data_IF_241086056425
#
_entry.id   IF_241086056425
#
_cell.length_a   1.000
_cell.length_b   1.000
_cell.length_c   1.000
_cell.angle_alpha   90.00
_cell.angle_beta   90.00
_cell.angle_gamma   90.00
#
_symmetry.space_group_name_H-M   'P 1'
#
loop_
_entity.id
_entity.type
_entity.pdbx_description
1 polymer ?
#
# COMPACT_ATOMS: atom_id res chain seq x y z
N UNK A 1 37.52 64.45 -14.73
CA UNK A 1 36.92 63.46 -13.92
C UNK A 1 35.64 63.01 -14.58
N UNK A 2 35.18 61.84 -15.03
CA UNK A 2 34.57 61.15 -16.00
C UNK A 2 33.93 59.97 -15.10
N UNK A 3 32.86 60.13 -14.23
CA UNK A 3 32.17 59.02 -13.48
C UNK A 3 31.20 58.03 -14.34
N UNK A 4 32.21 56.39 -14.38
CA UNK A 4 31.31 55.58 -14.43
C UNK A 4 29.98 55.05 -13.51
N UNK A 5 29.13 54.87 -13.61
CA UNK A 5 28.26 54.60 -12.67
C UNK A 5 28.10 52.90 -13.35
N UNK A 6 28.75 52.36 -12.63
CA UNK A 6 28.08 50.69 -12.77
C UNK A 6 26.72 50.28 -12.12
N UNK A 7 25.76 49.89 -12.81
CA UNK A 7 24.44 49.19 -12.23
C UNK A 7 24.69 47.55 -12.49
N UNK A 8 24.69 47.22 -11.06
CA UNK A 8 24.54 45.84 -10.76
C UNK A 8 23.48 45.42 -10.85
N UNK A 9 23.39 44.29 -12.47
CA UNK A 9 21.97 43.59 -12.57
C UNK A 9 22.67 42.31 -10.87
N UNK A 10 21.49 42.70 -10.50
CA UNK A 10 21.10 41.23 -9.36
C UNK A 10 20.02 40.21 -10.01
N UNK A 11 20.55 39.31 -10.59
CA UNK A 11 19.77 38.17 -11.41
C UNK A 11 19.63 37.25 -9.97
N UNK A 12 18.14 38.13 -9.69
CA UNK A 12 18.21 36.35 -9.26
C UNK A 12 17.37 35.18 -9.64
N UNK A 13 18.15 34.30 -9.59
CA UNK A 13 18.24 32.95 -10.17
C UNK A 13 16.34 32.24 -9.20
N UNK A 14 15.59 32.61 -9.64
CA UNK A 14 14.59 31.91 -10.12
C UNK A 14 14.29 30.09 -9.78
N UNK A 15 15.11 29.43 -9.28
CA UNK A 15 14.98 28.16 -9.20
C UNK A 15 13.38 27.43 -9.68
N UNK A 16 13.45 27.15 -10.92
CA UNK A 16 11.46 26.34 -10.82
C UNK A 16 11.42 25.38 -9.60
N UNK A 17 9.99 26.16 -9.29
CA UNK A 17 9.32 24.98 -8.26
C UNK A 17 8.50 24.06 -9.02
N UNK A 18 9.17 23.30 -8.77
CA UNK A 18 8.63 21.99 -9.26
C UNK A 18 7.21 21.57 -8.88
N UNK A 19 6.33 21.74 -9.23
CA UNK A 19 4.95 21.47 -9.19
C UNK A 19 4.47 20.17 -8.38
N UNK A 20 4.24 19.68 -7.19
CA UNK A 20 3.82 18.58 -6.80
C UNK A 20 2.96 18.20 -7.35
N UNK A 21 2.83 16.24 -7.28
CA UNK A 21 1.77 16.31 -8.06
C UNK A 21 0.54 16.47 -7.52
N UNK A 22 -1.03 16.57 -8.44
CA UNK A 22 -2.29 17.12 -7.59
C UNK A 22 -2.39 15.28 -6.77
N UNK A 23 -3.04 15.83 -5.89
CA UNK A 23 -3.78 14.80 -4.93
C UNK A 23 -4.56 14.46 -5.93
N UNK A 24 -4.98 12.70 -5.76
CA UNK A 24 -5.90 12.07 -6.00
C UNK A 24 -6.93 11.83 -5.26
N UNK A 25 -7.96 11.59 -5.64
CA UNK A 25 -9.56 12.02 -4.69
C UNK A 25 -10.50 10.77 -5.40
N UNK A 26 -11.30 10.94 -4.32
CA UNK A 26 -12.64 9.57 -4.39
C UNK A 26 -13.84 10.62 -5.15
N UNK A 27 -14.39 10.07 -6.11
CA UNK A 27 -15.42 10.12 -6.71
C UNK A 27 -16.20 9.06 -7.12
N UNK A 28 -16.95 8.79 -6.27
CA UNK A 28 -18.40 7.70 -6.54
C UNK A 28 -17.10 6.25 -6.01
N UNK A 29 -17.35 5.68 -6.62
CA UNK A 29 -16.44 4.22 -6.69
C UNK A 29 -15.01 4.20 -7.29
N UNK A 30 -14.78 5.47 -8.12
CA UNK A 30 -12.99 6.16 -9.00
C UNK A 30 -12.31 6.76 -7.82
N UNK A 31 -11.52 6.81 -8.12
CA UNK A 31 -10.17 7.29 -7.93
C UNK A 31 -9.97 8.09 -9.40
N UNK A 32 -9.73 9.57 -9.06
CA UNK A 32 -8.91 10.50 -10.10
C UNK A 32 -8.14 12.11 -9.64
N UNK A 33 -7.72 11.97 -10.88
CA UNK A 33 -6.81 13.12 -10.03
C UNK A 33 -7.26 14.43 -10.43
N UNK A 34 -7.18 15.18 -9.50
CA UNK A 34 -8.10 16.46 -8.66
C UNK A 34 -8.12 17.67 -9.52
N UNK A 35 -6.51 17.81 -10.60
CA UNK A 35 -6.79 19.09 -11.22
C UNK A 35 -7.09 18.84 -12.83
N UNK A 36 -7.17 17.23 -13.27
CA UNK A 36 -7.71 16.88 -14.76
C UNK A 36 -8.74 15.80 -14.39
N UNK A 37 -9.48 15.62 -13.32
CA UNK A 37 -10.80 14.76 -13.43
C UNK A 37 -10.18 13.61 -14.21
N UNK A 38 -9.49 13.11 -15.00
CA UNK A 38 -9.26 11.55 -15.25
C UNK A 38 -9.01 11.15 -14.37
N UNK A 39 -9.49 9.53 -14.73
CA UNK A 39 -9.51 8.28 -14.01
C UNK A 39 -8.12 8.09 -13.37
N UNK A 40 -7.69 7.81 -12.29
CA UNK A 40 -6.86 7.21 -11.79
C UNK A 40 -6.72 5.71 -11.57
N UNK A 41 -5.91 4.94 -12.14
CA UNK A 41 -5.48 3.57 -11.80
C UNK A 41 -4.17 3.15 -11.15
N UNK A 42 -4.22 2.52 -10.25
CA UNK A 42 -2.93 2.07 -9.47
C UNK A 42 -2.62 0.84 -10.02
N UNK A 43 -1.20 1.25 -10.53
CA UNK A 43 -0.10 0.14 -11.01
C UNK A 43 0.86 0.66 -10.25
N UNK A 44 0.87 -0.67 -8.71
CA UNK A 44 1.69 -0.41 -7.97
C UNK A 44 2.50 -1.44 -7.50
N UNK A 45 3.55 -1.32 -6.52
CA UNK A 45 4.27 -2.47 -5.63
C UNK A 45 4.27 -2.38 -4.28
N UNK A 46 4.44 -2.99 -3.37
CA UNK A 46 4.30 -3.08 -1.86
C UNK A 46 6.11 -2.65 -1.85
N UNK A 47 6.29 -1.19 -0.73
CA UNK A 47 7.39 -1.19 -0.81
C UNK A 47 7.98 -1.54 0.87
N UNK A 48 8.63 -2.46 1.21
CA UNK A 48 8.99 -2.33 2.97
C UNK A 48 10.28 -3.68 2.96
N UNK A 49 11.37 -2.40 2.20
CA UNK A 49 12.65 -3.14 2.97
C UNK A 49 12.73 -3.46 3.88
N UNK A 50 13.17 -5.00 4.21
CA UNK A 50 13.15 -5.46 5.48
C UNK A 50 12.19 -5.81 6.20
N UNK A 51 10.34 -5.80 5.79
CA UNK A 51 9.37 -6.25 5.68
C UNK A 51 9.37 -6.08 7.61
N UNK A 52 8.10 -6.62 8.29
CA UNK A 52 7.83 -6.40 9.65
C UNK A 52 9.12 -6.34 10.56
N UNK A 53 9.76 -7.24 10.23
CA UNK A 53 10.89 -7.77 10.63
C UNK A 53 12.21 -6.07 11.47
N UNK A 54 12.25 -5.68 10.34
CA UNK A 54 12.71 -4.11 10.57
C UNK A 54 12.08 -3.08 11.36
N UNK A 55 10.59 -3.44 11.61
CA UNK A 55 9.49 -2.39 12.82
C UNK A 55 10.50 -1.95 13.76
N UNK A 56 10.92 -0.99 14.59
CA UNK A 56 11.41 -0.57 15.83
C UNK A 56 12.85 -0.73 15.84
N UNK A 57 13.62 -1.04 14.85
CA UNK A 57 15.12 -1.01 14.96
C UNK A 57 15.95 -0.13 14.33
N UNK A 58 15.23 1.02 13.83
CA UNK A 58 15.64 2.13 13.40
C UNK A 58 15.90 2.19 12.02
N UNK A 59 16.13 1.02 11.45
CA UNK A 59 16.40 0.89 9.91
C UNK A 59 15.27 0.06 9.14
N UNK A 60 13.59 0.00 9.76
CA UNK A 60 12.22 -0.45 9.00
C UNK A 60 11.82 0.62 8.58
N UNK A 61 11.88 1.81 8.52
CA UNK A 61 11.23 3.10 7.80
C UNK A 61 11.96 3.10 6.48
N UNK A 62 10.97 2.71 5.34
CA UNK A 62 11.76 2.63 3.74
C UNK A 62 11.59 4.38 3.46
N UNK A 63 10.92 5.15 4.06
CA UNK A 63 10.59 6.08 3.70
C UNK A 63 11.69 7.30 4.26
N UNK A 64 12.70 7.07 4.75
CA UNK A 64 14.15 7.57 5.76
C UNK A 64 15.06 7.90 5.36
N UNK A 65 15.55 6.76 3.85
CA UNK A 65 16.95 6.66 3.17
C UNK A 65 16.79 7.43 1.91
N UNK A 66 16.57 8.57 1.83
CA UNK A 66 16.77 9.46 0.14
C UNK A 66 17.73 8.84 -0.44
N UNK A 67 18.65 8.16 -0.41
CA UNK A 67 19.78 7.81 -1.22
C UNK A 67 19.08 6.14 -1.87
N UNK A 68 18.33 5.36 -1.09
CA UNK A 68 17.37 4.50 -1.31
C UNK A 68 16.72 4.58 -1.75
N UNK A 69 15.82 5.85 -1.71
CA UNK A 69 14.23 5.81 -2.28
C UNK A 69 15.10 6.04 -3.64
N UNK A 70 15.73 7.40 -3.96
CA UNK A 70 16.58 7.41 -5.18
C UNK A 70 16.53 6.44 -6.20
N UNK A 71 17.40 5.18 -5.56
CA UNK A 71 17.67 4.04 -6.28
C UNK A 71 16.51 3.44 -7.16
N UNK A 72 15.54 2.81 -5.44
CA UNK A 72 14.25 2.68 -5.92
C UNK A 72 13.26 3.22 -6.78
N UNK A 73 12.82 4.02 -6.78
CA UNK A 73 12.14 5.27 -7.47
C UNK A 73 12.39 5.15 -8.52
N UNK A 74 13.54 5.03 -9.49
CA UNK A 74 14.17 5.37 -10.57
C UNK A 74 14.12 3.96 -11.00
N UNK A 75 13.81 3.02 -10.79
CA UNK A 75 13.51 1.63 -10.79
C UNK A 75 12.15 1.18 -11.23
N UNK A 76 11.53 1.66 -10.09
CA UNK A 76 10.31 1.63 -10.20
C UNK A 76 9.57 2.74 -11.22
N UNK A 77 9.52 3.93 -11.58
CA UNK A 77 9.45 4.85 -12.67
C UNK A 77 9.91 3.84 -14.03
N UNK A 78 10.78 2.82 -14.21
CA UNK A 78 10.86 2.46 -15.24
C UNK A 78 10.09 1.24 -15.51
N UNK A 79 9.17 0.58 -14.55
CA UNK A 79 8.33 -0.34 -14.58
C UNK A 79 6.93 0.43 -15.25
N UNK A 80 6.92 1.83 -14.71
CA UNK A 80 5.60 2.49 -14.58
C UNK A 80 4.37 2.11 -13.63
N UNK A 81 5.30 1.95 -12.67
CA UNK A 81 4.61 2.00 -11.17
C UNK A 81 4.27 3.74 -10.55
N UNK A 82 2.79 3.70 -10.53
CA UNK A 82 2.34 5.23 -10.22
C UNK A 82 1.92 5.13 -8.88
N UNK A 83 1.93 4.21 -7.98
CA UNK A 83 1.56 3.84 -6.24
C UNK A 83 2.81 2.61 -6.13
N UNK A 84 3.05 3.25 -4.57
CA UNK A 84 3.39 2.46 -3.76
C UNK A 84 2.58 2.26 -1.99
N UNK A 85 2.97 0.99 -1.40
CA UNK A 85 2.52 0.76 -0.42
C UNK A 85 3.02 0.36 0.45
N UNK A 86 3.00 1.25 2.26
CA UNK A 86 4.35 1.21 2.95
C UNK A 86 3.51 0.46 4.33
N UNK A 87 3.66 -0.69 5.20
CA UNK A 87 2.93 -1.11 6.09
C UNK A 87 3.60 -0.57 7.36
N UNK A 88 4.46 -0.24 7.58
CA UNK A 88 4.95 0.64 8.82
C UNK A 88 5.70 1.68 8.71
N UNK A 89 5.66 2.69 9.33
CA UNK A 89 6.56 4.01 9.45
C UNK A 89 6.77 3.93 10.43
N UNK A 90 7.82 4.88 10.69
CA UNK A 90 8.18 5.44 12.40
C UNK A 90 7.80 7.11 11.84
N UNK A 91 6.83 7.60 12.22
CA UNK A 91 6.22 9.08 12.16
C UNK A 91 7.43 9.99 12.57
N UNK A 92 8.34 9.78 13.76
CA UNK A 92 9.21 11.24 14.24
C UNK A 92 10.47 10.74 13.36
N UNK A 93 10.69 10.04 12.12
CA UNK A 93 11.76 10.28 11.04
C UNK A 93 11.19 11.16 10.54
N UNK A 94 12.72 12.00 9.50
CA UNK A 94 12.55 12.79 8.33
C UNK A 94 12.16 11.74 7.15
N UNK A 95 10.93 12.51 6.56
CA UNK A 95 10.58 11.56 5.18
C UNK A 95 10.74 12.12 4.36
N UNK A 96 10.87 13.91 3.80
CA UNK A 96 10.66 15.41 3.37
C UNK A 96 11.38 14.69 2.41
N UNK A 97 12.61 14.10 2.27
CA UNK A 97 13.75 13.79 0.54
C UNK A 97 12.50 12.71 0.07
N UNK A 98 12.61 11.64 1.19
CA UNK A 98 11.89 10.33 0.12
C UNK A 98 10.46 10.65 -0.64
N UNK A 99 9.41 11.44 0.17
CA UNK A 99 8.36 11.82 -0.26
C UNK A 99 8.54 12.88 -1.88
N UNK A 100 9.14 13.63 -1.85
CA UNK A 100 9.48 14.36 -2.80
C UNK A 100 10.04 13.72 -3.66
N UNK A 101 11.49 12.43 -3.54
CA UNK A 101 11.66 11.73 -4.99
C UNK A 101 11.33 10.90 -5.43
N UNK A 102 9.29 10.94 -4.64
CA UNK A 102 8.50 9.82 -5.02
C UNK A 102 7.56 10.49 -6.05
N UNK A 103 7.52 11.86 -5.02
CA UNK A 103 6.46 12.78 -6.29
C UNK A 103 7.14 13.10 -7.26
N UNK A 104 8.54 13.46 -7.47
CA UNK A 104 9.07 14.12 -8.97
C UNK A 104 9.05 12.53 -9.90
N UNK A 105 8.98 11.47 -9.18
CA UNK A 105 9.13 9.88 -9.78
C UNK A 105 7.52 9.92 -10.60
N UNK A 106 6.62 10.94 -9.93
CA UNK A 106 5.49 10.60 -10.79
C UNK A 106 4.42 9.22 -9.61
N UNK A 107 4.92 9.09 -8.22
CA UNK A 107 4.60 8.42 -7.16
C UNK A 107 4.28 8.55 -6.08
N UNK A 108 2.82 7.59 -6.08
CA UNK A 108 1.93 7.83 -5.02
C UNK A 108 1.97 7.14 -3.87
N UNK A 109 1.81 7.52 -2.59
CA UNK A 109 1.96 6.70 -1.55
C UNK A 109 0.62 6.53 -0.73
N UNK A 110 0.59 4.77 -0.70
CA UNK A 110 -0.72 4.27 0.24
C UNK A 110 0.12 4.22 1.66
N UNK A 111 -0.44 4.55 2.93
CA UNK A 111 0.18 4.59 3.65
C UNK A 111 -0.71 3.16 5.09
N UNK A 112 -0.31 2.56 5.29
CA UNK A 112 -0.96 1.80 6.87
C UNK A 112 -0.40 2.87 8.07
N UNK A 113 -0.91 3.44 8.91
CA UNK A 113 -1.29 4.27 10.00
C UNK A 113 -1.15 2.97 11.16
N UNK A 114 -0.56 1.79 11.15
CA UNK A 114 -0.33 1.13 11.97
C UNK A 114 0.98 0.22 12.08
N UNK A 115 1.58 -0.02 12.90
CA UNK A 115 3.04 -0.98 12.87
C UNK A 115 2.89 -2.51 13.52
N UNK A 116 3.55 -3.16 13.94
CA UNK A 116 3.40 -4.57 14.76
C UNK A 116 4.30 -4.01 16.46
N UNK A 117 4.41 -3.05 16.31
CA UNK A 117 4.95 -2.72 16.92
C UNK A 117 3.50 -2.78 18.78
N UNK A 118 3.88 -3.11 20.00
CA UNK A 118 2.88 -2.96 20.63
C UNK A 118 2.54 -2.03 21.35
N UNK A 119 1.08 -1.76 20.86
CA UNK A 119 0.03 -0.49 21.54
C UNK A 119 0.03 0.40 19.91
N UNK A 120 0.51 0.24 18.80
CA UNK A 120 0.61 0.71 17.52
C UNK A 120 -0.57 0.15 16.71
N UNK A 121 -1.36 -0.97 16.81
CA UNK A 121 -2.10 -1.47 16.07
C UNK A 121 -3.61 -2.39 16.72
N UNK A 122 -4.32 -2.29 16.41
CA UNK A 122 -5.78 -3.37 16.50
C UNK A 122 -5.38 -4.94 16.64
N UNK A 123 -5.71 -5.28 17.85
CA UNK A 123 -5.27 -6.61 17.88
C UNK A 123 -6.71 -7.33 17.68
N UNK A 124 -6.71 -7.95 16.87
CA UNK A 124 -7.92 -8.89 16.17
C UNK A 124 -8.73 -9.50 17.32
N UNK A 125 -7.59 -10.18 18.23
CA UNK A 125 -8.17 -11.01 19.29
C UNK A 125 -8.72 -10.03 20.74
N UNK A 126 -8.28 -8.83 20.73
CA UNK A 126 -8.68 -8.02 21.68
C UNK A 126 -9.05 -6.50 21.08
N UNK A 127 -10.31 -6.43 20.23
CA UNK A 127 -9.87 -5.19 19.88
C UNK A 127 -10.64 -4.08 20.62
N UNK A 128 -11.15 -4.23 21.40
CA UNK A 128 -11.37 -3.38 22.62
C UNK A 128 -11.03 -2.67 23.53
N UNK A 129 -10.21 -4.04 23.80
CA UNK A 129 -8.78 -3.80 24.48
C UNK A 129 -7.67 -2.36 23.88
N UNK A 130 -7.31 -3.29 22.78
CA UNK A 130 -6.45 -2.21 22.01
C UNK A 130 -6.98 -1.08 21.09
N UNK A 131 -8.15 -0.61 21.19
CA UNK A 131 -8.52 0.50 20.32
C UNK A 131 -8.55 1.10 21.74
N UNK A 132 -7.60 2.36 21.79
CA UNK A 132 -7.39 3.12 23.20
C UNK A 132 -6.72 4.52 22.83
N UNK A 133 -6.26 5.42 23.71
CA UNK A 133 -5.78 6.55 23.20
C UNK A 133 -4.41 6.61 22.66
N UNK A 134 -3.44 5.33 23.11
CA UNK A 134 -2.14 5.17 23.27
C UNK A 134 -1.86 4.80 21.57
N UNK A 135 -2.56 4.00 21.00
CA UNK A 135 -2.67 3.62 19.76
C UNK A 135 -2.99 4.42 18.80
N UNK A 136 -4.08 5.63 19.47
CA UNK A 136 -5.34 6.20 18.41
C UNK A 136 -4.09 7.60 18.37
N UNK A 137 -3.43 8.35 19.49
CA UNK A 137 -1.99 8.72 19.22
C UNK A 137 -0.99 8.56 18.39
N UNK A 138 -0.65 7.26 18.45
CA UNK A 138 0.53 6.94 17.08
C UNK A 138 -0.38 7.18 16.02
N UNK A 139 -1.77 6.46 15.55
CA UNK A 139 -2.40 7.01 14.58
C UNK A 139 -2.28 8.29 13.87
N UNK A 140 -2.47 9.23 14.74
CA UNK A 140 -2.83 10.58 14.58
C UNK A 140 -0.96 10.88 14.03
N UNK A 141 -0.19 10.49 14.85
CA UNK A 141 0.87 11.07 14.64
C UNK A 141 1.45 10.99 13.27
N UNK A 142 1.13 9.68 12.57
CA UNK A 142 1.44 8.99 11.14
C UNK A 142 0.66 10.19 10.42
N UNK A 143 -0.63 10.40 10.79
CA UNK A 143 -1.11 11.56 9.78
C UNK A 143 -0.51 12.77 9.83
N UNK A 144 -0.04 13.51 11.02
CA UNK A 144 0.83 14.86 11.12
C UNK A 144 1.80 14.38 10.22
N UNK A 145 2.76 13.19 10.41
CA UNK A 145 3.92 13.02 9.49
C UNK A 145 3.50 13.37 8.14
N UNK A 146 3.13 12.43 7.53
CA UNK A 146 2.16 12.66 5.96
C UNK A 146 1.24 13.24 5.62
N UNK A 147 0.07 14.02 6.52
CA UNK A 147 -0.82 14.97 5.42
C UNK A 147 -0.71 15.95 4.79
N UNK A 148 1.19 17.19 4.87
CA UNK A 148 1.35 17.79 4.04
C UNK A 148 1.85 17.02 2.79
N UNK A 149 1.96 16.18 2.31
CA UNK A 149 2.59 15.75 1.14
C UNK A 149 1.05 15.81 0.16
N UNK A 150 1.16 15.72 -0.95
CA UNK A 150 -0.20 15.93 -2.06
C UNK A 150 0.12 14.34 -2.25
N UNK A 151 1.11 14.13 -2.66
CA UNK A 151 1.45 12.45 -3.08
C UNK A 151 0.76 11.42 -2.26
N UNK A 152 0.03 11.53 -0.94
CA UNK A 152 -0.31 10.82 -0.26
C UNK A 152 -1.77 10.16 -0.71
N UNK A 153 -1.71 9.00 -1.58
CA UNK A 153 -3.47 8.54 -2.16
C UNK A 153 -4.21 8.60 -0.75
N UNK A 154 -3.79 7.67 0.26
CA UNK A 154 -4.48 7.47 1.23
C UNK A 154 -4.19 6.48 2.54
N UNK A 155 -4.67 6.71 3.34
CA UNK A 155 -4.76 5.77 4.22
C UNK A 155 -5.17 4.60 4.93
N UNK A 156 -4.82 3.48 5.20
CA UNK A 156 -4.95 2.08 5.49
C UNK A 156 -5.18 2.16 6.79
N UNK A 157 -6.35 2.05 7.41
CA UNK A 157 -6.55 1.96 8.86
C UNK A 157 -6.07 1.09 9.76
N UNK A 158 -6.38 -0.08 8.61
CA UNK A 158 -6.06 -1.55 9.54
C UNK A 158 -5.84 -2.65 7.79
N UNK A 159 -5.19 -3.63 8.16
CA UNK A 159 -4.68 -4.79 7.35
C UNK A 159 -4.62 -6.22 8.08
N UNK A 160 -5.89 -6.76 7.30
CA UNK A 160 -6.51 -8.12 7.58
C UNK A 160 -6.65 -8.21 9.17
N UNK A 161 -6.97 -7.65 9.68
CA UNK A 161 -8.07 -7.99 11.32
C UNK A 161 -9.06 -8.38 11.00
N UNK A 162 -9.75 -8.48 10.12
CA UNK A 162 -10.82 -9.79 9.62
C UNK A 162 -10.11 -10.57 8.85
N UNK A 163 -9.79 -11.52 9.36
CA UNK A 163 -8.93 -12.94 8.56
C UNK A 163 -9.58 -14.20 8.40
N UNK A 164 -10.54 -13.97 9.26
CA UNK A 164 -11.57 -15.63 9.42
C UNK A 164 -12.63 -15.42 9.64
N UNK A 165 -13.83 -16.10 10.13
CA UNK A 165 -15.63 -16.12 10.30
C UNK A 165 -15.11 -15.56 12.25
N UNK A 166 -14.13 -15.94 12.78
CA UNK A 166 -14.28 -15.79 13.90
C UNK A 166 -13.67 -14.19 14.20
N UNK A 167 -12.95 -13.69 13.54
CA UNK A 167 -12.35 -12.41 13.71
C UNK A 167 -13.41 -11.05 13.39
N UNK A 168 -14.35 -11.64 12.25
CA UNK A 168 -15.56 -11.36 11.40
C UNK A 168 -16.54 -10.79 13.03
N UNK A 169 -16.81 -10.93 13.76
CA UNK A 169 -17.41 -11.13 15.29
C UNK A 169 -17.51 -9.65 15.78
N UNK A 170 -16.33 -10.12 16.64
CA UNK A 170 -15.95 -9.00 17.26
C UNK A 170 -14.94 -7.28 16.36
N UNK A 171 -14.90 -7.33 15.24
CA UNK A 171 -13.74 -6.17 15.03
C UNK A 171 -14.08 -5.37 13.81
N UNK A 172 -15.50 -5.39 13.69
CA UNK A 172 -15.95 -4.69 11.89
C UNK A 172 -16.43 -3.57 12.63
N UNK A 173 -16.92 -2.93 13.99
CA UNK A 173 -17.21 -1.73 15.15
C UNK A 173 -15.83 -1.12 15.32
N UNK A 174 -14.96 -1.45 15.28
CA UNK A 174 -13.49 -1.02 15.46
C UNK A 174 -12.90 -0.56 14.60
N UNK A 175 -13.28 -1.56 13.56
CA UNK A 175 -12.27 -0.91 12.03
C UNK A 175 -13.09 0.61 11.58
N UNK A 176 -14.56 0.48 11.89
CA UNK A 176 -15.58 1.63 11.14
C UNK A 176 -14.79 2.95 12.34
N UNK A 177 -14.94 2.59 13.54
CA UNK A 177 -14.35 3.76 14.58
C UNK A 177 -13.25 4.25 14.50
N UNK A 178 -12.04 3.36 14.14
CA UNK A 178 -10.76 4.17 14.16
C UNK A 178 -10.48 4.77 12.45
N UNK A 179 -11.75 4.25 11.36
CA UNK A 179 -11.81 5.39 10.13
C UNK A 179 -12.80 6.68 10.80
N UNK A 180 -13.69 6.58 11.51
CA UNK A 180 -14.01 7.56 11.43
C UNK A 180 -13.69 9.12 12.65
N UNK A 181 -12.72 8.10 13.62
CA UNK A 181 -11.59 9.39 13.94
C UNK A 181 -10.49 9.76 12.93
N UNK A 182 -10.13 8.97 12.56
CA UNK A 182 -9.01 9.21 11.57
C UNK A 182 -9.67 10.54 10.85
N UNK A 183 -10.25 10.13 10.07
CA UNK A 183 -11.44 11.09 8.77
C UNK A 183 -11.74 12.58 9.90
N UNK A 184 -12.29 12.50 11.30
CA UNK A 184 -12.77 13.40 11.76
C UNK A 184 -10.61 14.44 12.34
N UNK A 185 -10.14 13.66 12.38
CA UNK A 185 -8.55 14.02 12.58
C UNK A 185 -8.13 15.26 11.73
N UNK A 186 -8.42 14.00 10.29
CA UNK A 186 -8.13 15.08 8.85
C UNK A 186 -8.76 16.27 8.05
N UNK A 187 -10.13 16.24 8.46
CA UNK A 187 -10.57 17.29 8.59
C UNK A 187 -10.70 18.31 9.09
N UNK A 188 -10.15 18.20 10.53
CA UNK A 188 -9.96 19.19 11.66
C UNK A 188 -8.57 20.07 11.33
N UNK A 189 -7.40 19.27 10.98
CA UNK A 189 -6.02 19.47 10.98
C UNK A 189 -5.61 18.97 9.33
N UNK A 190 -5.83 18.75 8.64
CA UNK A 190 -5.24 18.44 7.33
C UNK A 190 -6.02 20.01 6.27
N UNK A 191 -5.37 20.29 5.08
CA UNK A 191 -5.73 21.57 4.08
C UNK A 191 -6.61 20.57 3.05
N UNK A 192 -6.67 19.37 3.28
CA UNK A 192 -7.16 18.92 1.57
C UNK A 192 -7.85 17.18 2.35
N UNK A 193 -9.10 16.87 1.57
CA UNK A 193 -8.96 15.63 2.24
C UNK A 193 -8.36 14.65 2.06
N UNK A 194 -8.05 13.64 2.49
CA UNK A 194 -7.22 12.59 2.67
C UNK A 194 -8.26 11.21 2.53
N UNK A 195 -8.37 10.47 1.94
CA UNK A 195 -8.87 9.11 1.55
C UNK A 195 -8.67 8.11 3.24
N UNK A 196 -9.67 7.64 3.49
CA UNK A 196 -9.13 6.50 4.53
C UNK A 196 -9.71 4.95 4.65
N UNK A 197 -8.85 4.08 4.55
CA UNK A 197 -9.74 2.97 3.89
C UNK A 197 -9.36 1.32 4.76
N UNK A 198 -10.07 0.49 4.38
CA UNK A 198 -9.24 -1.03 5.04
C UNK A 198 -8.57 -1.91 3.55
N UNK A 199 -7.86 -2.69 4.07
CA UNK A 199 -7.03 -3.48 3.49
C UNK A 199 -7.49 -5.09 3.71
N UNK A 200 -8.16 -5.79 3.03
CA UNK A 200 -8.93 -7.31 3.29
C UNK A 200 -7.60 -8.40 3.12
N UNK A 201 -8.39 -9.21 3.79
CA UNK A 201 -7.86 -10.87 3.47
C UNK A 201 -9.18 -11.11 2.24
N UNK A 202 -9.01 -11.77 1.59
CA UNK A 202 -9.53 -12.26 0.68
C UNK A 202 -10.41 -14.11 1.08
N UNK A 203 -11.50 -13.82 2.15
CA UNK A 203 -11.70 -15.14 3.20
C UNK A 203 -13.27 -14.79 2.44
N UNK A 204 -13.22 -16.30 1.33
CA UNK A 204 -14.60 -16.34 0.38
C UNK A 204 -15.71 -15.71 1.29
N UNK A 205 -16.12 -16.42 2.78
CA UNK A 205 -16.70 -16.63 3.14
C UNK A 205 -17.60 -15.71 3.93
N UNK A 206 -16.75 -14.73 3.94
CA UNK A 206 -17.17 -13.20 4.50
C UNK A 206 -16.74 -11.63 3.90
N UNK A 207 -16.17 -12.28 2.65
CA UNK A 207 -15.42 -11.00 1.87
C UNK A 207 -16.51 -10.09 1.43
N UNK A 208 -17.82 -10.46 1.23
CA UNK A 208 -18.76 -9.76 0.81
C UNK A 208 -19.16 -9.23 1.96
N UNK A 209 -19.60 -9.62 3.04
CA UNK A 209 -20.02 -9.02 4.36
C UNK A 209 -19.01 -7.88 4.97
N UNK A 210 -17.80 -8.35 5.17
CA UNK A 210 -16.55 -7.05 5.59
C UNK A 210 -16.92 -6.30 4.08
N UNK A 211 -16.71 -6.35 2.84
CA UNK A 211 -16.76 -5.11 2.10
C UNK A 211 -18.40 -4.59 2.34
N UNK A 212 -19.66 -5.04 2.30
CA UNK A 212 -20.89 -4.31 2.75
C UNK A 212 -21.10 -3.50 3.52
N UNK A 213 -20.23 -4.26 4.97
CA UNK A 213 -20.36 -3.58 6.06
C UNK A 213 -19.70 -2.06 6.21
N UNK A 214 -18.62 -2.12 5.18
CA UNK A 214 -17.57 -0.89 5.47
C UNK A 214 -17.79 0.14 4.29
N UNK A 215 -18.36 -0.25 3.04
CA UNK A 215 -18.71 0.68 2.54
C UNK A 215 -20.27 1.34 2.66
N UNK A 216 -21.27 0.47 3.48
CA UNK A 216 -22.40 1.27 3.63
C UNK A 216 -22.27 2.57 4.47
N UNK A 217 -23.17 3.08 4.24
CA UNK A 217 -23.74 5.14 5.20
C UNK A 217 -24.23 4.83 6.17
N UNK A 218 -23.30 4.68 7.50
CA UNK A 218 -24.47 4.51 9.04
C UNK A 218 -24.60 5.99 9.87
N UNK A 219 -24.68 7.06 8.92
CA UNK A 219 -24.86 8.45 8.89
C UNK A 219 -24.23 9.38 10.03
N UNK A 220 -22.72 8.55 9.86
CA UNK A 220 -21.32 9.59 10.34
C UNK A 220 -19.93 9.28 9.32
N UNK A 221 -19.28 9.72 9.58
CA UNK A 221 -17.44 9.16 8.87
C UNK A 221 -17.27 8.14 8.69
N UNK A 222 -17.41 6.77 9.23
CA UNK A 222 -17.10 5.24 9.64
C UNK A 222 -16.97 5.03 8.55
N UNK A 223 -17.64 5.25 7.44
CA UNK A 223 -17.57 4.27 6.01
C UNK A 223 -16.08 4.06 5.26
N UNK A 224 -15.84 3.28 5.23
CA UNK A 224 -14.40 3.37 4.40
C UNK A 224 -14.74 4.25 2.85
N UNK A 225 -13.71 5.11 2.85
CA UNK A 225 -13.26 5.49 1.21
C UNK A 225 -12.82 4.82 0.41
N UNK A 226 -12.18 3.68 0.12
CA UNK A 226 -11.83 3.21 -0.45
C UNK A 226 -11.73 1.14 0.15
N UNK A 227 -11.29 0.46 -0.42
CA UNK A 227 -11.47 -1.43 -0.07
C UNK A 227 -10.25 -1.63 -0.86
N UNK A 228 -9.32 -1.90 -0.15
CA UNK A 228 -7.76 -3.04 -0.45
C UNK A 228 -8.11 -4.49 -0.26
N UNK A 229 -8.09 -5.41 -1.09
CA UNK A 229 -8.07 -6.60 -1.23
C UNK A 229 -6.92 -7.16 -1.28
N UNK A 230 -6.38 -7.89 -0.11
CA UNK A 230 -4.95 -8.61 -0.68
C UNK A 230 -5.17 -10.34 -1.33
N UNK A 231 -5.43 -10.27 -2.48
CA UNK A 231 -5.67 -11.08 -3.16
C UNK A 231 -4.32 -12.08 -4.07
N UNK A 232 -4.71 -13.54 -3.76
CA UNK A 232 -3.61 -14.29 -4.26
C UNK A 232 -4.13 -15.83 -5.25
N UNK A 233 -5.70 -15.07 -5.31
CA UNK A 233 -6.36 -15.99 -5.97
C UNK A 233 -5.51 -16.96 -7.53
N UNK A 234 -4.76 -16.00 -8.30
CA UNK A 234 -4.35 -16.04 -9.75
C UNK A 234 -2.93 -16.42 -9.36
N UNK A 235 -2.74 -18.09 -9.45
CA UNK A 235 -1.07 -18.33 -9.69
C UNK A 235 -0.59 -19.22 -10.89
N UNK A 236 0.23 -18.49 -11.57
CA UNK A 236 0.97 -19.25 -12.59
C UNK A 236 0.38 -18.93 -14.08
N UNK A 237 1.27 -19.32 -15.29
CA UNK A 237 0.31 -18.87 -16.57
C UNK A 237 -0.56 -19.48 -16.84
N UNK A 238 -0.98 -20.97 -16.14
CA UNK A 238 -2.18 -21.55 -16.91
C UNK A 238 -3.50 -21.52 -16.17
N UNK A 239 -3.44 -19.88 -15.24
CA UNK A 239 -4.94 -19.74 -14.35
C UNK A 239 -5.50 -18.67 -15.60
N UNK A 240 -6.97 -18.15 -15.00
CA UNK A 240 -7.83 -17.53 -16.55
C UNK A 240 -8.19 -16.74 -14.95
N UNK A 241 -9.50 -15.86 -15.89
CA UNK A 241 -10.21 -14.57 -14.83
C UNK A 241 -11.27 -15.74 -14.67
N UNK A 242 -11.67 -17.07 -14.46
CA UNK A 242 -12.70 -17.74 -14.03
C UNK A 242 -11.73 -18.71 -12.80
N UNK A 243 -10.84 -19.25 -13.81
CA UNK A 243 -10.33 -20.57 -12.61
C UNK A 243 -9.37 -19.57 -11.07
N UNK A 244 -8.93 -18.08 -11.42
CA UNK A 244 -8.78 -17.59 -10.16
C UNK A 244 -9.65 -16.72 -9.44
N UNK A 245 -10.77 -16.77 -10.06
CA UNK A 245 -12.34 -16.18 -9.60
C UNK A 245 -12.43 -15.25 -9.92
N UNK A 246 -11.72 -14.05 -10.32
CA UNK A 246 -11.75 -12.67 -10.80
C UNK A 246 -12.73 -12.37 -11.54
N UNK A 247 -14.26 -13.10 -11.93
CA UNK A 247 -15.19 -13.14 -12.62
C UNK A 247 -16.28 -12.93 -11.18
N UNK A 248 -15.77 -14.05 -10.08
CA UNK A 248 -16.57 -13.67 -8.99
C UNK A 248 -16.42 -12.50 -8.04
N UNK A 249 -15.22 -12.16 -8.00
CA UNK A 249 -14.60 -10.53 -7.46
C UNK A 249 -15.43 -9.60 -8.25
N UNK A 250 -15.70 -9.29 -9.40
CA UNK A 250 -15.90 -8.63 -10.37
C UNK A 250 -17.61 -8.61 -10.45
N UNK A 251 -18.21 -9.68 -10.21
CA UNK A 251 -19.62 -9.51 -9.72
C UNK A 251 -19.98 -9.67 -8.69
N UNK A 252 -19.65 -9.58 -7.40
CA UNK A 252 -19.83 -9.62 -6.35
C UNK A 252 -19.44 -7.72 -5.92
N UNK A 253 -18.32 -7.44 -6.11
CA UNK A 253 -18.44 -5.67 -6.47
C UNK A 253 -19.00 -4.85 -7.57
N UNK A 254 -19.72 -5.40 -8.31
CA UNK A 254 -20.85 -4.53 -9.51
C UNK A 254 -21.48 -3.43 -8.76
N UNK A 255 -21.93 -3.19 -7.35
CA UNK A 255 -22.63 -2.40 -6.74
C UNK A 255 -21.83 -1.44 -5.71
N UNK A 256 -20.18 -1.55 -6.20
CA UNK A 256 -19.95 -0.55 -5.34
C UNK A 256 -19.87 0.38 -5.51
N UNK A 257 -19.60 1.52 -4.20
CA UNK A 257 -19.73 3.23 -4.01
C UNK A 257 -18.59 3.59 -3.61
N UNK A 258 -17.16 2.83 -3.32
CA UNK A 258 -16.09 2.73 -3.05
C UNK A 258 -14.94 2.81 -4.16
N UNK A 259 -13.81 2.97 -4.53
CA UNK A 259 -13.10 2.34 -5.14
C UNK A 259 -12.55 1.05 -4.47
N UNK A 260 -12.18 0.09 -5.09
CA UNK A 260 -11.82 -1.05 -5.15
C UNK A 260 -10.42 -1.38 -5.78
N UNK A 261 -9.84 -1.88 -5.07
CA UNK A 261 -8.49 -2.40 -5.56
C UNK A 261 -7.50 -3.55 -5.33
N UNK A 262 -6.92 -3.87 -5.76
CA UNK A 262 -5.65 -5.47 -4.86
C UNK A 262 -4.95 -4.40 -4.27
N UNK A 263 -4.74 -4.65 -3.07
CA UNK A 263 -3.92 -4.10 -1.79
C UNK A 263 -3.11 -4.99 -2.18
N UNK A 264 -2.85 -5.73 -2.62
CA UNK A 264 -1.73 -6.99 -2.67
C UNK A 264 -2.05 -7.89 -4.22
N UNK A 265 -1.65 -8.30 -5.10
CA UNK A 265 -1.74 -8.80 -5.81
C UNK A 265 -0.05 -10.09 -5.98
N UNK A 266 -0.04 -11.04 -6.41
CA UNK A 266 1.11 -11.89 -7.25
C UNK A 266 1.01 -12.98 -6.54
N UNK A 267 0.18 -13.71 -6.63
CA UNK A 267 0.63 -15.68 -5.71
C UNK A 267 1.95 -16.22 -6.62
N UNK A 268 3.21 -16.60 -5.61
CA UNK A 268 4.50 -17.03 -5.64
C UNK A 268 4.30 -18.68 -5.79
N UNK A 269 3.22 -19.29 -5.83
CA UNK A 269 2.93 -20.59 -5.33
C UNK A 269 3.67 -21.75 -6.93
N UNK A 270 3.72 -20.65 -8.35
CA UNK A 270 4.46 -21.48 -9.37
C UNK A 270 5.19 -20.57 -9.51
N UNK A 271 6.76 -20.74 -9.62
CA UNK A 271 7.94 -19.65 -10.27
C UNK A 271 8.29 -20.27 -11.19
N UNK A 272 9.21 -18.82 -12.17
CA UNK A 272 9.29 -17.59 -11.73
C UNK A 272 7.47 -17.31 -11.86
N UNK A 273 7.07 -16.01 -11.41
CA UNK A 273 6.07 -15.06 -11.66
C UNK A 273 5.52 -14.99 -12.92
N UNK A 274 4.56 -15.02 -13.45
CA UNK A 274 5.02 -14.44 -15.39
C UNK A 274 3.64 -13.03 -14.97
N UNK A 275 3.27 -12.93 -13.69
CA UNK A 275 2.04 -12.20 -13.75
C UNK A 275 1.06 -11.52 -14.78
N UNK A 276 0.45 -12.79 -15.94
CA UNK A 276 -0.34 -12.57 -16.43
C UNK A 276 -1.95 -11.87 -15.84
N UNK A 277 -2.43 -12.30 -14.28
CA UNK A 277 -3.03 -11.86 -13.81
C UNK A 277 -2.87 -9.64 -14.00
N UNK A 278 -2.01 -9.43 -14.08
CA UNK A 278 -1.80 -7.74 -14.59
C UNK A 278 -3.36 -7.53 -16.12
N UNK A 279 -2.76 -8.89 -16.91
CA UNK A 279 -3.73 -8.56 -18.29
C UNK A 279 -5.42 -8.69 -18.17
N UNK A 280 -5.52 -9.33 -17.01
CA UNK A 280 -6.76 -9.80 -16.61
C UNK A 280 -7.03 -8.31 -15.60
N UNK A 281 -6.66 -8.21 -14.63
CA UNK A 281 -6.85 -6.90 -13.56
C UNK A 281 -6.93 -5.25 -14.94
N UNK A 282 -5.89 -5.30 -15.18
CA UNK A 282 -6.28 -3.99 -16.31
C UNK A 282 -6.78 -4.23 -17.63
N UNK A 283 -7.58 -5.27 -17.77
CA UNK A 283 -8.36 -5.72 -18.66
C UNK A 283 -9.56 -4.95 -19.18
N UNK A 284 -10.67 -5.22 -20.08
CA UNK A 284 -11.76 -4.37 -20.01
C UNK A 284 -12.52 -5.35 -19.28
N UNK A 285 -12.80 -6.52 -18.78
CA UNK A 285 -13.45 -7.38 -17.68
C UNK A 285 -13.30 -6.86 -16.26
N UNK A 286 -12.21 -5.91 -15.82
CA UNK A 286 -11.62 -5.60 -14.79
C UNK A 286 -11.71 -4.11 -14.02
N UNK A 287 -12.07 -3.26 -15.25
CA UNK A 287 -12.40 -1.67 -15.60
C UNK A 287 -13.21 -1.44 -14.00
N UNK A 288 -13.53 -2.60 -13.57
CA UNK A 288 -14.20 -1.71 -12.24
C UNK A 288 -13.49 -1.49 -11.13
N UNK A 289 -12.21 -2.34 -11.20
CA UNK A 289 -11.37 -2.17 -10.48
C UNK A 289 -10.59 -0.67 -10.32
N UNK A 290 -10.11 -0.12 -9.14
CA UNK A 290 -9.05 0.66 -9.57
C UNK A 290 -7.60 0.33 -9.64
N UNK A 291 -7.22 -0.86 -10.73
CA UNK A 291 -5.94 -1.30 -10.46
C UNK A 291 -5.33 -2.48 -9.04
N UNK A 292 -4.06 -2.10 -8.85
CA UNK A 292 -3.67 -2.62 -7.85
C UNK A 292 -1.86 -2.88 -6.95
N UNK A 293 -0.95 -3.24 -6.59
CA UNK A 293 -0.02 -3.40 -5.99
C UNK A 293 0.20 -4.80 -6.04
N UNK A 294 1.50 -4.97 -6.67
CA UNK A 294 2.07 -6.64 -6.61
C UNK A 294 3.06 -6.56 -5.23
N UNK A 295 3.02 -7.56 -4.64
CA UNK A 295 3.45 -7.72 -3.39
C UNK A 295 4.75 -8.78 -4.26
N UNK A 296 6.08 -8.83 -3.53
CA UNK A 296 6.60 -7.05 -2.74
C UNK A 296 8.24 -6.38 -3.59
N UNK A 297 8.22 -5.35 -3.52
CA UNK A 297 9.58 -4.77 -3.90
C UNK A 297 10.80 -5.64 -3.81
N UNK A 298 11.69 -5.78 -2.49
CA UNK A 298 12.04 -6.17 -1.88
C UNK A 298 12.17 -8.12 -1.81
N UNK A 299 13.36 -8.87 -1.84
CA UNK A 299 13.50 -10.25 -1.70
C UNK A 299 13.69 -10.24 0.14
N UNK A 300 13.04 -11.22 0.19
CA UNK A 300 13.06 -11.65 1.46
C UNK A 300 13.01 -12.83 2.00
N UNK A 301 12.73 -13.48 3.32
CA UNK A 301 12.30 -14.73 3.71
C UNK A 301 11.56 -15.38 3.14
N UNK A 302 10.32 -14.59 2.40
CA UNK A 302 9.17 -15.08 1.57
C UNK A 302 8.97 -15.58 0.38
N UNK A 303 10.08 -14.90 -0.69
CA UNK A 303 9.78 -15.52 -2.55
C UNK A 303 9.25 -14.99 -2.75
N UNK A 304 8.45 -13.00 -2.68
CA UNK A 304 7.99 -12.59 -2.61
C UNK A 304 8.77 -11.40 -4.15
N UNK A 305 10.18 -11.01 -4.10
CA UNK A 305 10.64 -10.16 -3.96
C UNK A 305 11.02 -9.67 -5.50
N UNK A 306 10.71 -8.93 -6.10
CA UNK A 306 10.92 -8.29 -7.48
C UNK A 306 12.86 -7.99 -7.56
N UNK A 307 13.55 -7.46 -6.49
CA UNK A 307 14.75 -6.91 -6.28
C UNK A 307 15.67 -7.59 -5.19
N UNK A 308 16.83 -7.62 -5.62
CA UNK A 308 17.57 -7.98 -4.31
C UNK A 308 18.27 -7.06 -3.64
N UNK A 309 18.24 -6.39 -2.71
CA UNK A 309 19.35 -5.19 -2.23
C UNK A 309 20.43 -6.00 -1.35
N UNK A 310 21.41 -5.57 -1.59
CA UNK A 310 22.42 -6.38 -1.05
C UNK A 310 23.30 -5.43 0.43
N UNK A 311 23.93 -6.19 1.11
CA UNK A 311 24.35 -5.30 2.52
C UNK A 311 25.28 -3.46 2.27
N UNK A 312 25.68 -4.07 0.43
CA UNK A 312 26.53 -2.62 0.72
C UNK A 312 25.35 -1.75 -0.50
N UNK A 313 24.34 -1.51 -0.04
CA UNK A 313 23.33 -1.19 -0.98
C UNK A 313 23.18 -1.02 -2.36
N UNK A 314 24.14 -1.78 -2.77
CA UNK A 314 23.54 -2.27 -4.50
C UNK A 314 22.29 -3.23 -4.43
N UNK A 315 21.67 -3.10 -5.83
CA UNK A 315 20.39 -3.77 -6.08
C UNK A 315 20.63 -4.74 -7.04
N UNK A 316 20.00 -6.00 -7.41
CA UNK A 316 19.83 -7.11 -8.90
C UNK A 316 18.48 -7.58 -8.46
N UNK A 317 18.27 -6.94 -10.11
CA UNK A 317 16.77 -7.23 -10.70
C UNK A 317 16.64 -8.87 -10.80
N UNK A 318 15.72 -9.35 -9.83
CA UNK A 318 14.81 -10.81 -10.32
C UNK A 318 14.44 -11.13 -11.72
N UNK A 319 14.37 -12.05 -12.13
CA UNK A 319 13.10 -12.61 -12.73
C UNK A 319 11.88 -12.15 -13.08
N UNK A 320 11.36 -12.33 -11.96
CA UNK A 320 10.05 -11.14 -11.32
C UNK A 320 9.88 -10.11 -12.12
N UNK A 321 10.82 -9.57 -11.74
CA UNK A 321 10.78 -7.62 -12.02
C UNK A 321 10.84 -7.48 -13.47
N UNK A 322 11.25 -8.68 -14.70
CA UNK A 322 11.55 -8.52 -15.87
C UNK A 322 10.35 -8.65 -16.54
N UNK A 323 9.73 -9.85 -15.64
CA UNK A 323 8.36 -10.63 -16.00
C UNK A 323 7.35 -9.40 -15.66
N UNK A 324 7.09 -8.59 -14.66
CA UNK A 324 6.25 -7.84 -14.74
C UNK A 324 6.27 -6.47 -15.13
N UNK A 325 7.82 -6.36 -15.51
CA UNK A 325 8.04 -5.17 -16.84
C UNK A 325 7.41 -5.34 -18.16
N UNK A 326 7.74 -6.91 -18.33
CA UNK A 326 6.89 -7.59 -19.80
C UNK A 326 5.23 -6.99 -19.63
N UNK A 327 4.76 -7.45 -18.73
CA UNK A 327 3.13 -7.26 -18.53
C UNK A 327 2.76 -5.73 -18.56
N UNK A 328 3.42 -4.78 -17.55
CA UNK A 328 2.98 -3.40 -17.11
C UNK A 328 3.30 -2.69 -18.48
N UNK A 329 4.28 -3.20 -19.38
CA UNK A 329 4.24 -2.79 -20.53
C UNK A 329 2.93 -3.18 -21.77
N UNK A 330 2.74 -3.43 -21.63
CA UNK A 330 0.83 -4.36 -22.04
C UNK A 330 -0.31 -2.99 -22.28
N UNK A 331 0.04 -2.66 -20.54
CA UNK A 331 -1.11 -2.55 -19.91
C UNK A 331 -1.66 -1.34 -20.77
N UNK A 332 -3.02 -1.32 -21.51
CA UNK A 332 -3.92 -0.37 -22.16
C UNK A 332 -3.80 1.03 -21.78
N UNK A 333 -2.87 2.05 -21.19
CA UNK A 333 -3.27 2.87 -20.42
C UNK A 333 -4.74 3.76 -20.94
N UNK A 334 -4.85 4.03 -21.95
CA UNK A 334 -6.31 5.13 -22.59
C UNK A 334 -7.48 4.24 -21.60
N UNK A 335 -7.27 2.89 -21.81
CA UNK A 335 -8.69 2.03 -20.92
C UNK A 335 -8.74 2.10 -19.85
N UNK A 336 -7.80 2.27 -19.07
CA UNK A 336 -7.66 2.32 -17.86
C UNK A 336 -7.99 3.43 -17.11
N UNK A 337 -7.75 4.47 -17.73
CA UNK A 337 -8.27 6.40 -17.62
C UNK A 337 -9.16 6.44 -18.16
N UNK A 338 -10.21 5.69 -18.95
CA UNK A 338 -11.41 5.98 -19.48
C UNK A 338 -12.59 6.10 -18.05
N UNK A 339 -13.34 7.50 -18.09
CA UNK A 339 -13.93 8.26 -17.33
C UNK A 339 -15.09 6.96 -16.67
N UNK A 340 -16.18 6.96 -15.35
CA UNK A 340 -17.28 5.99 -15.80
C UNK A 340 -18.16 7.03 -15.06
N UNK A 341 -19.15 7.77 -15.60
CA UNK A 341 -19.68 8.55 -14.98
C UNK A 341 -20.63 8.33 -13.91
N UNK A 342 -21.31 6.73 -14.05
CA UNK A 342 -21.88 5.74 -13.16
C UNK A 342 -21.17 5.08 -12.09
N UNK A 343 -20.01 5.51 -12.31
CA UNK A 343 -19.48 4.62 -11.42
C UNK A 343 -18.94 5.95 -10.50
N UNK A 344 -18.74 7.34 -10.67
CA UNK A 344 -18.82 8.47 -10.28
C UNK A 344 -19.09 9.17 -9.46
N UNK A 345 -21.10 8.59 -9.71
CA UNK A 345 -21.68 9.14 -9.17
C UNK A 345 -22.64 8.55 -8.48
N UNK A 346 -21.44 6.55 -8.20
CA UNK A 346 -22.75 5.60 -7.05
C UNK A 346 -22.73 6.47 -5.84
N UNK A 347 -24.11 5.86 -5.08
CA UNK A 347 -24.12 6.06 -3.57
C UNK A 347 -24.52 5.15 -2.69
N UNK A 348 -23.50 5.60 -1.49
CA UNK A 348 -23.98 4.19 -0.91
C UNK A 348 -25.02 3.65 0.04
N UNK A 349 -25.22 2.34 -0.03
CA UNK A 349 -26.17 2.04 0.53
C UNK A 349 -26.55 2.33 2.44
N UNK A 350 -27.60 2.81 2.35
CA UNK A 350 -27.77 2.86 4.31
C UNK A 350 -27.34 1.04 4.92
N UNK A 351 -26.84 1.53 5.77
CA UNK A 351 -26.50 0.36 6.68
C UNK A 351 -27.33 -0.50 7.00
N UNK A 352 -27.64 -1.73 7.32
CA UNK A 352 -28.97 -2.56 7.34
C UNK A 352 -28.36 -3.98 7.45
N UNK A 353 -28.87 -4.59 8.74
CA UNK A 353 -28.61 -5.93 8.93
C UNK A 353 -28.26 -7.21 8.07
N UNK A 354 -29.53 -6.47 7.13
CA UNK A 354 -30.10 -7.31 6.25
C UNK A 354 -28.60 -7.94 4.49
N UNK A 355 -27.37 -6.11 4.64
CA UNK A 355 -26.32 -6.32 3.74
C UNK A 355 -25.50 -7.83 3.97
N UNK A 356 -25.44 -8.31 5.46
CA UNK A 356 -24.93 -9.16 6.13
C UNK A 356 -25.50 -10.69 6.23
N UNK A 357 -24.93 -11.60 5.24
CA UNK A 357 -25.65 -12.75 4.99
C UNK A 357 -24.68 -14.18 6.06
N UNK A 358 -23.81 -13.96 6.24
CA UNK A 358 -22.98 -14.76 7.56
C UNK A 358 -23.46 -14.24 8.90
N UNK A 359 -23.71 -15.61 9.67
CA UNK A 359 -24.00 -15.44 11.21
C UNK A 359 -23.45 -15.18 12.04
N UNK A 360 -21.93 -15.48 11.35
CA UNK A 360 -20.51 -15.03 12.46
C UNK A 360 -20.05 -13.56 12.52
N UNK A 361 -21.02 -13.39 11.20
CA UNK A 361 -20.11 -11.46 10.99
C UNK A 361 -21.18 -10.60 12.00
N UNK A 362 -20.68 -10.08 12.05
CA UNK A 362 -20.69 -8.32 12.90
C UNK A 362 -22.19 -7.79 11.58
N UNK A 363 -23.27 -7.99 12.51
CA UNK A 363 -24.64 -7.36 11.57
C UNK A 363 -24.75 -5.91 12.06
N UNK A 364 -24.47 -5.88 13.88
CA UNK A 364 -24.53 -4.35 14.25
C UNK A 364 -23.77 -3.27 14.02
N UNK A 365 -24.18 -2.29 13.12
CA UNK A 365 -23.74 -0.84 12.93
C UNK A 365 -23.43 -0.05 13.94
N UNK A 366 -23.84 -0.04 15.45
CA UNK A 366 -23.49 0.39 16.58
C UNK A 366 -21.83 0.23 16.44
N UNK A 367 -21.20 1.63 16.45
CA UNK A 367 -19.80 1.74 16.67
C UNK A 367 -19.23 1.88 18.00
N UNK A 368 -18.39 1.93 18.40
CA UNK A 368 -17.84 2.63 20.02
C UNK A 368 -17.28 3.78 19.68
N UNK A 369 -17.76 4.74 21.39
CA UNK A 369 -17.43 6.68 21.07
C UNK A 369 -16.31 6.45 21.21
N UNK A 370 -15.05 7.05 20.50
CA UNK A 370 -13.92 7.58 20.75
C UNK A 370 -13.50 7.16 22.13
N UNK A 371 -12.20 6.60 22.56
CA UNK A 371 -11.40 6.30 23.77
C UNK A 371 -11.30 7.62 24.77
N UNK A 372 -11.20 7.78 25.97
CA UNK A 372 -11.23 8.48 26.20
C UNK A 372 -9.97 9.34 26.38
N UNK A 373 -9.79 11.14 26.03
CA UNK A 373 -8.54 11.56 25.96
C UNK A 373 -8.49 11.71 23.77
N UNK A 374 -9.20 10.37 23.21
CA UNK A 374 -8.98 10.46 21.30
C UNK A 374 -9.88 11.75 21.02
N UNK A 375 -11.27 11.89 21.66
CA UNK A 375 -11.47 13.30 20.87
C UNK A 375 -10.91 14.21 21.71
N UNK A 376 -10.12 15.06 22.68
CA UNK A 376 -9.21 15.75 22.87
C UNK A 376 -8.10 15.81 21.73
N UNK A 377 -7.71 14.81 21.24
CA UNK A 377 -6.72 14.67 20.38
C UNK A 377 -7.03 15.05 18.75
N UNK A 378 -8.44 14.69 18.83
CA UNK A 378 -9.16 15.58 17.64
C UNK A 378 -9.78 16.55 17.24
N UNK A 379 -9.90 17.18 18.75
CA UNK A 379 -10.17 18.59 18.66
C UNK A 379 -9.11 19.46 18.21
N UNK A 380 -8.25 19.08 19.02
CA UNK A 380 -6.51 20.10 19.56
C UNK A 380 -5.48 19.58 18.84
N UNK A 381 -5.23 18.46 18.62
CA UNK A 381 -4.28 17.62 17.65
C UNK A 381 -3.44 17.37 18.33
N UNK A 382 -2.20 16.56 18.09
CA UNK A 382 -1.60 16.06 18.98
C UNK A 382 -0.03 16.76 19.33
N UNK A 383 -0.13 17.07 20.65
CA UNK A 383 0.97 17.93 21.00
C UNK A 383 2.31 17.51 20.76
N UNK A 384 3.71 18.28 20.45
CA UNK A 384 4.88 17.80 19.82
C UNK A 384 4.52 16.86 18.67
N UNK A 385 3.85 17.32 17.42
CA UNK A 385 3.32 16.33 16.15
C UNK A 385 4.59 16.63 15.41
N UNK A 386 4.88 15.55 14.61
CA UNK A 386 6.11 15.50 13.71
C UNK A 386 5.47 16.57 12.48
N UNK A 387 6.16 16.44 11.34
CA UNK A 387 5.65 17.60 10.23
C UNK A 387 6.18 17.08 9.08
N UNK A 388 5.84 16.70 7.61
CA UNK A 388 6.35 16.77 6.50
C UNK A 388 6.10 17.60 5.86
N UNK A 389 6.81 18.04 4.98
CA UNK A 389 7.21 19.05 3.67
C UNK A 389 8.19 18.49 2.63
N UNK A 390 7.80 18.98 1.22
CA UNK A 390 8.41 18.56 0.60
C UNK A 390 9.94 19.52 0.50
N UNK A 391 10.93 18.55 0.24
CA UNK A 391 12.52 19.10 0.32
C UNK A 391 12.85 18.68 -1.21
N UNK A 392 13.81 19.83 -1.69
CA UNK A 392 14.16 20.19 -2.87
C UNK A 392 15.28 18.83 -3.61
N UNK A 393 14.38 17.94 -4.82
CA UNK A 393 15.50 17.16 -4.80
C UNK A 393 16.28 17.59 -6.10
N UNK A 394 17.67 17.62 -5.60
CA UNK A 394 18.99 17.89 -6.30
C UNK A 394 19.57 16.64 -6.85
N UNK A 395 19.94 15.43 -6.18
CA UNK A 395 20.22 14.64 -6.52
C UNK A 395 19.14 13.76 -7.27
N UNK A 396 20.03 12.96 -8.99
CA UNK A 396 18.71 12.69 -9.60
C UNK A 396 19.11 11.63 -9.73
N UNK A 397 20.83 11.75 -9.67
CA UNK A 397 21.42 9.95 -10.73
C UNK A 397 21.46 8.82 -9.27
N UNK A 398 21.15 7.73 -9.84
CA UNK A 398 21.47 6.60 -9.00
C UNK A 398 22.95 6.26 -9.00
N UNK A 399 23.90 6.05 -7.81
CA UNK A 399 25.15 6.02 -7.26
C UNK A 399 25.21 4.93 -6.92
N UNK A 400 24.31 4.12 -6.29
CA UNK A 400 24.37 2.32 -6.21
C UNK A 400 24.75 1.64 -7.48
N UNK A 401 25.70 0.70 -7.51
CA UNK A 401 25.58 -0.35 -8.45
C UNK A 401 24.18 -0.89 -8.46
N UNK A 402 23.58 -1.12 -9.94
CA UNK A 402 22.33 -1.98 -10.12
C UNK A 402 22.91 -2.60 -11.42
N UNK A 403 22.35 -3.83 -10.91
CA UNK A 403 22.56 -5.03 -11.87
C UNK A 403 21.26 -5.57 -12.29
N UNK A 404 21.76 -6.17 -14.02
CA UNK A 404 20.21 -6.85 -14.36
C UNK A 404 20.59 -8.23 -13.93
N UNK A 405 19.79 -9.47 -14.36
CA UNK A 405 19.54 -10.90 -13.83
C UNK A 405 20.39 -11.87 -14.16
N UNK A 406 21.65 -11.19 -15.12
CA UNK A 406 22.66 -11.66 -16.12
C UNK A 406 23.84 -11.05 -15.06
N UNK A 407 23.95 -10.70 -13.81
CA UNK A 407 25.00 -9.50 -13.37
C UNK A 407 26.02 -8.42 -13.87
N UNK A 408 25.13 -8.10 -15.18
CA UNK A 408 25.80 -7.04 -16.09
C UNK A 408 25.06 -6.09 -15.06
N UNK A 409 25.90 -4.55 -15.03
CA UNK A 409 25.95 -3.47 -14.28
C UNK A 409 25.07 -2.64 -15.33
N UNK A 410 23.83 -2.10 -14.87
CA UNK A 410 23.15 -1.19 -15.56
C UNK A 410 23.92 0.41 -15.23
N UNK A 411 23.64 1.40 -16.59
CA UNK A 411 24.13 2.65 -16.61
C UNK A 411 22.72 3.45 -16.64
N UNK A 412 23.40 4.94 -16.32
CA UNK A 412 22.27 6.09 -16.94
C UNK A 412 20.95 5.71 -16.05
N UNK A 413 20.92 5.51 -14.80
CA UNK A 413 19.73 5.45 -14.10
C UNK A 413 19.52 6.51 -13.24
N UNK A 414 18.49 7.51 -14.07
CA UNK A 414 18.52 8.82 -14.08
C UNK A 414 17.04 9.11 -13.51
N UNK A 415 16.04 9.49 -12.36
CA UNK A 415 15.38 10.29 -12.00
C UNK A 415 14.78 11.39 -12.86
N UNK A 416 13.53 10.65 -13.95
CA UNK A 416 13.05 11.80 -14.97
C UNK A 416 11.78 12.58 -13.81
N UNK A 417 12.03 13.71 -13.75
CA UNK A 417 11.27 14.58 -12.80
C UNK A 417 9.69 14.29 -13.96
N UNK A 418 8.86 14.09 -13.24
CA UNK A 418 6.98 14.39 -13.84
C UNK A 418 6.19 15.20 -12.51
N UNK A 419 5.41 16.35 -13.86
CA UNK A 419 4.38 16.80 -12.42
C UNK A 419 3.16 15.88 -13.04
N UNK A 420 3.19 14.68 -13.62
CA UNK A 420 1.85 13.60 -14.08
C UNK A 420 2.08 12.69 -13.03
N UNK A 421 1.56 11.41 -12.85
CA UNK A 421 1.26 10.50 -11.83
C UNK A 421 2.35 9.51 -13.52
N UNK A 422 2.99 8.83 -13.18
CA UNK A 422 4.11 7.86 -13.97
C UNK A 422 3.00 6.48 -14.52
N UNK A 423 3.62 6.32 -15.96
CA UNK A 423 2.72 5.72 -16.23
C UNK A 423 3.93 4.34 -16.93
N UNK A 424 3.26 3.14 -17.61
CA UNK A 424 4.41 2.15 -18.61
C UNK A 424 4.56 2.91 -19.58
N UNK A 425 5.85 2.88 -19.88
CA UNK A 425 6.51 3.66 -20.70
C UNK A 425 7.58 2.74 -22.10
N UNK A 426 6.75 1.44 -21.96
CA UNK A 426 7.61 0.64 -23.19
C UNK A 426 9.32 0.38 -22.54
N UNK A 427 9.37 0.37 -21.49
CA UNK A 427 11.01 0.44 -21.03
C UNK A 427 11.65 -0.81 -21.71
N UNK A 428 12.78 -0.52 -21.80
CA UNK A 428 13.57 -2.21 -21.69
C UNK A 428 14.58 -1.80 -20.99
N UNK A 429 14.78 -3.41 -20.46
CA UNK A 429 16.55 -3.45 -19.47
C UNK A 429 17.12 -3.89 -20.81
N UNK A 430 18.64 -3.71 -21.23
CA UNK A 430 19.55 -4.17 -22.02
C UNK A 430 20.17 -5.53 -21.39
N UNK A 431 20.22 -6.48 -21.94
CA UNK A 431 21.04 -7.44 -21.34
C UNK A 431 20.49 -8.51 -20.58
N UNK A 432 19.16 -8.39 -20.16
CA UNK A 432 18.28 -9.16 -19.76
C UNK A 432 17.54 -10.29 -20.38
N UNK A 433 17.83 -11.05 -20.49
CA UNK A 433 16.88 -12.29 -21.54
C UNK A 433 15.89 -12.61 -20.42
N UNK A 434 14.41 -12.35 -21.21
CA UNK A 434 13.45 -13.23 -20.41
C UNK A 434 13.60 -14.97 -20.52
N UNK A 435 14.62 -15.32 -20.31
CA UNK A 435 15.11 -17.13 -20.57
C UNK A 435 14.57 -17.57 -18.94
N UNK A 436 13.67 -18.90 -19.30
CA UNK A 436 13.43 -19.73 -18.60
C UNK A 436 14.89 -20.33 -17.90
N UNK A 437 15.04 -20.05 -16.77
CA UNK A 437 16.41 -20.64 -16.26
C UNK A 437 16.43 -22.18 -15.79
N UNK A 438 16.79 -23.19 -17.07
CA UNK A 438 16.99 -24.58 -16.61
C UNK A 438 18.27 -24.49 -15.81
N UNK A 439 17.59 -24.87 -14.12
CA UNK A 439 18.14 -25.26 -13.21
C UNK A 439 18.95 -26.35 -13.33
N UNK A 440 20.47 -26.42 -14.10
CA UNK A 440 21.40 -27.73 -13.47
C UNK A 440 21.79 -27.79 -12.04
N UNK A 441 21.08 -29.45 -12.18
CA UNK A 441 20.94 -30.16 -10.76
C UNK A 441 22.49 -30.58 -10.43
N UNK A 442 22.40 -30.06 -9.09
CA UNK A 442 23.37 -31.07 -8.38
C UNK A 442 22.83 -30.77 -7.03
N UNK A 443 22.07 -31.90 -6.99
CA UNK A 443 21.90 -32.99 -5.35
C UNK A 443 22.80 -32.88 -4.52
N UNK A 444 22.24 -32.21 -3.07
CA UNK A 444 22.14 -33.35 -1.91
C UNK A 444 20.84 -33.93 -1.33
N UNK A 445 20.79 -34.87 -0.90
CA UNK A 445 19.90 -35.81 -0.08
C UNK A 445 18.88 -34.50 1.07
N UNK A 446 17.76 -35.29 0.84
CA UNK A 446 16.32 -34.48 1.56
C UNK A 446 16.50 -35.12 2.85
N UNK A 447 15.67 -33.90 3.75
CA UNK A 447 14.98 -34.33 4.87
C UNK A 447 13.83 -32.85 5.09
N UNK A 448 12.29 -33.70 4.50
CA UNK A 448 11.67 -32.85 4.26
C UNK A 448 10.56 -32.32 5.78
N UNK A 449 10.79 -31.19 6.06
CA UNK A 449 9.94 -30.63 6.95
C UNK A 449 8.51 -29.96 6.22
N UNK A 450 7.36 -30.41 6.22
CA UNK A 450 6.22 -29.97 5.57
C UNK A 450 5.86 -28.14 5.80
N UNK A 451 5.89 -27.32 5.32
CA UNK A 451 4.84 -26.12 5.69
C UNK A 451 3.47 -26.41 5.67
N UNK A 452 3.05 -25.97 6.44
CA UNK A 452 1.39 -26.13 6.59
C UNK A 452 0.41 -25.69 5.41
N UNK A 453 -0.08 -26.59 4.62
CA UNK A 453 -1.59 -25.76 3.73
C UNK A 453 -2.26 -25.13 4.55
N UNK A 454 -3.25 -24.22 4.55
CA UNK A 454 -4.53 -23.88 5.06
C UNK A 454 -5.55 -24.59 4.74
N UNK A 455 -5.73 -25.23 5.72
CA UNK A 455 -6.97 -26.30 5.92
C UNK A 455 -7.63 -25.97 7.38
N UNK A 456 -9.09 -25.62 7.48
CA UNK A 456 -10.06 -25.40 8.41
C UNK A 456 -10.20 -26.57 9.70
N UNK A 457 -9.58 -26.83 10.64
CA UNK A 457 -9.56 -27.37 11.38
C UNK A 457 -10.49 -26.62 12.98
N UNK A 458 -11.68 -27.26 13.54
CA UNK A 458 -12.69 -26.61 14.30
C UNK A 458 -12.03 -27.14 15.87
N UNK A 459 -12.46 -26.20 16.64
CA UNK A 459 -12.41 -26.60 18.08
C UNK A 459 -11.22 -27.17 18.87
N UNK A 460 -10.80 -27.25 19.49
CA UNK A 460 -10.31 -27.60 21.23
C UNK A 460 -8.65 -27.72 21.83
N UNK A 461 -9.30 -27.16 22.71
CA UNK A 461 -8.50 -27.39 24.39
C UNK A 461 -7.20 -26.34 24.25
N UNK A 462 -7.70 -25.66 25.80
CA UNK A 462 -6.78 -24.98 26.59
C UNK A 462 -5.82 -26.01 27.02
N UNK A 463 -4.18 -25.30 26.76
CA UNK A 463 -3.36 -25.27 28.14
C UNK A 463 -2.44 -24.78 28.10
N UNK A 464 -2.53 -24.13 29.71
CA UNK A 464 -1.33 -23.20 30.03
C UNK A 464 -0.33 -23.62 30.40
N UNK A 465 0.92 -23.05 30.33
CA UNK A 465 2.26 -23.35 30.44
C UNK A 465 2.45 -22.65 31.42
N UNK A 466 2.56 -23.33 32.89
CA UNK A 466 3.10 -22.24 34.10
C UNK A 466 4.94 -22.10 33.66
N UNK A 467 5.43 -20.87 34.41
CA UNK A 467 6.44 -20.50 34.12
C UNK A 467 7.13 -21.00 35.51
N UNK A 468 7.80 -22.56 35.74
CA UNK A 468 8.65 -22.85 36.92
C UNK A 468 10.22 -21.95 36.66
N UNK A 469 10.27 -21.28 37.96
CA UNK A 469 11.36 -20.40 38.39
C UNK A 469 12.30 -21.43 39.57
N UNK A 470 13.41 -21.99 38.76
CA UNK A 470 14.59 -22.67 39.63
C UNK A 470 15.38 -21.92 40.60
N UNK A 471 14.86 -21.72 41.70
CA UNK A 471 15.86 -21.22 42.73
C UNK A 471 16.49 -22.94 43.77
N UNK A 472 17.68 -22.63 44.17
CA UNK A 472 18.47 -23.51 44.12
C UNK A 472 18.24 -23.84 46.16
N UNK A 473 18.47 -25.00 46.76
CA UNK A 473 19.15 -24.89 47.79
C UNK A 473 18.76 -25.82 48.68
N UNK A 474 19.47 -26.87 49.25
CA UNK A 474 19.43 -28.06 50.01
C UNK A 474 17.94 -28.98 50.10
#
# INVERSE_FOLDING_TARGET
MRGLTQAALVLTAVSPAFASLPPIVKKGSTLVDSSTNQRFAIIGVDYQPGGSSGAGTGNGDPLSDGVACLRDAVLMQKLGVNTIRIYNIDPTLNHDLCMSIFDAAGIYVILDVNSPLSGQYLDRSNPAGTYNSGYMSHVFNVIEAFKGYTNILGFFAGNEIINDVPTAGPNPPYIRAIQRDMKNYIAKHAKRSIPVGYSAADVDTILQDNWEYLQCDNGDSSSSDFFGLNSYSWCGGDATYESAGYNKLVAMFAPTTIPIFFSEYGCNLVAPRVFDEVQALYGPNMTLLSGGLVYEWSQEGNDYGLVTINSNASLNLGGDYMNLLAQYNKIDVGLIQAANNSAESATAPKCASKLISNSGFNNSFSIPSPPAGVQALINNGVTGAPTGAFASVTATTVTQGVFNTNGVALKNLVLKMSSNANTPSNATISGASSGTSASSTSSPTASKAAAPSSHVVAAGGLIAGFIGVLAAIL
#
